data_IF_510798968116
#
_entry.id   IF_510798968116
#
_cell.length_a   1.000
_cell.length_b   1.000
_cell.length_c   1.000
_cell.angle_alpha   90.00
_cell.angle_beta   90.00
_cell.angle_gamma   90.00
#
_symmetry.space_group_name_H-M   'P 1'
#
loop_
_entity.id
_entity.type
_entity.pdbx_description
1 polymer ?
#
# COMPACT_ATOMS: atom_id res chain seq x y z
N UNK A 1 -4.75 -20.62 -6.64
CA UNK A 1 -5.16 -19.86 -5.28
C UNK A 1 -5.69 -18.62 -5.17
N UNK A 2 -6.45 -18.30 -4.43
CA UNK A 2 -7.24 -16.94 -4.09
C UNK A 2 -6.00 -16.29 -3.29
N UNK A 3 -5.31 -15.29 -4.07
CA UNK A 3 -4.20 -14.15 -3.32
C UNK A 3 -5.11 -13.08 -3.18
N UNK A 4 -6.45 -12.78 -2.99
CA UNK A 4 -6.88 -11.54 -2.90
C UNK A 4 -6.99 -11.62 -1.75
N UNK A 5 -6.66 -12.53 -0.33
CA UNK A 5 -7.22 -12.42 0.98
C UNK A 5 -5.82 -12.76 1.74
N UNK A 6 -4.71 -12.09 0.76
CA UNK A 6 -3.14 -12.11 1.41
C UNK A 6 -3.02 -11.02 1.89
N UNK A 7 -3.21 -9.63 1.23
CA UNK A 7 -2.70 -8.43 1.40
C UNK A 7 -3.71 -7.81 1.36
N UNK A 8 -2.99 -6.95 2.36
CA UNK A 8 -4.27 -5.49 2.84
C UNK A 8 -3.21 -3.88 2.24
N UNK A 9 -3.83 -3.37 1.04
CA UNK A 9 -3.37 -2.05 0.94
C UNK A 9 -3.56 -0.67 2.08
N UNK A 10 -2.44 0.05 2.00
CA UNK A 10 -2.57 1.03 3.74
C UNK A 10 -2.55 2.19 3.17
N UNK A 11 -3.07 3.60 3.11
CA UNK A 11 -2.62 4.59 2.42
C UNK A 11 -2.95 5.81 4.02
N UNK A 12 -1.80 6.34 3.99
CA UNK A 12 -1.82 7.67 5.01
C UNK A 12 -2.30 8.78 3.92
N UNK A 13 -4.00 9.48 4.33
CA UNK A 13 -4.25 10.35 3.17
C UNK A 13 -4.19 11.89 3.76
N UNK A 14 -3.87 13.00 3.27
CA UNK A 14 -4.16 14.17 3.36
C UNK A 14 -4.41 14.72 2.05
N UNK A 15 -6.03 15.05 2.56
CA UNK A 15 -6.26 15.90 1.39
C UNK A 15 -6.08 15.24 -0.09
N UNK A 16 -6.08 13.58 -0.02
CA UNK A 16 -5.62 12.72 -1.11
C UNK A 16 -7.08 12.23 -1.93
N UNK A 17 -8.38 12.96 -1.63
CA UNK A 17 -9.49 12.17 -1.89
C UNK A 17 -10.01 11.48 -3.52
N UNK A 18 -9.41 12.13 -4.39
CA UNK A 18 -9.24 12.12 -5.91
C UNK A 18 -8.42 10.57 -6.06
N UNK A 19 -7.27 10.66 -5.40
CA UNK A 19 -6.49 9.43 -5.55
C UNK A 19 -6.93 8.16 -5.17
N UNK A 20 -7.25 8.02 -3.66
CA UNK A 20 -8.14 7.16 -3.03
C UNK A 20 -9.22 6.68 -4.15
N UNK A 21 -10.37 7.18 -4.50
CA UNK A 21 -10.72 6.85 -5.42
C UNK A 21 -10.64 6.22 -6.40
N UNK A 22 -9.55 7.23 -7.10
CA UNK A 22 -8.66 6.57 -8.34
C UNK A 22 -8.22 4.51 -8.19
N UNK A 23 -7.75 4.81 -7.23
CA UNK A 23 -6.79 3.54 -6.87
C UNK A 23 -8.26 2.99 -6.35
N UNK A 24 -9.34 2.86 -5.46
CA UNK A 24 -10.59 2.43 -5.35
C UNK A 24 -11.19 1.87 -6.45
N UNK A 25 -11.54 2.31 -7.45
CA UNK A 25 -12.14 2.05 -8.65
C UNK A 25 -10.94 1.34 -9.90
N UNK A 26 -9.87 1.16 -9.33
CA UNK A 26 -8.65 0.94 -10.26
C UNK A 26 -8.72 -1.02 -9.70
N UNK A 27 -8.46 -1.09 -8.22
CA UNK A 27 -8.08 -2.72 -7.56
C UNK A 27 -9.21 -2.76 -7.56
N UNK A 28 -10.20 -2.68 -7.82
CA UNK A 28 -12.13 -3.18 -7.85
C UNK A 28 -12.26 -3.52 -6.46
N UNK A 29 -13.02 -4.97 -6.30
CA UNK A 29 -13.06 -5.69 -5.00
C UNK A 29 -12.07 -6.73 -4.55
N UNK A 30 -10.98 -6.73 -5.66
CA UNK A 30 -10.32 -8.15 -4.97
C UNK A 30 -8.92 -8.05 -4.09
N UNK A 31 -8.96 -6.50 -3.10
CA UNK A 31 -7.82 -6.13 -2.22
C UNK A 31 -8.58 -5.48 -1.37
N UNK A 32 -8.18 -5.86 -0.01
CA UNK A 32 -8.56 -4.89 1.14
C UNK A 32 -7.99 -3.77 1.04
N UNK A 33 -8.64 -2.21 1.22
CA UNK A 33 -7.96 -0.94 1.50
C UNK A 33 -8.18 -0.74 3.05
N UNK A 34 -7.39 0.30 3.34
CA UNK A 34 -7.07 0.35 4.83
C UNK A 34 -7.07 2.03 4.18
N UNK A 35 -7.66 3.19 4.58
CA UNK A 35 -7.02 4.87 4.69
C UNK A 35 -8.04 4.95 5.92
N UNK A 36 -6.24 5.62 6.40
CA UNK A 36 -6.14 6.39 7.61
C UNK A 36 -6.19 7.84 6.96
N UNK A 37 -7.43 8.72 7.50
CA UNK A 37 -7.58 10.07 6.75
C UNK A 37 -7.27 10.76 7.66
N UNK A 38 -6.33 11.92 7.39
CA UNK A 38 -5.63 12.62 8.67
C UNK A 38 -6.67 14.27 7.97
N UNK A 39 -6.91 14.33 6.99
CA UNK A 39 -8.06 16.00 6.90
C UNK A 39 -9.71 15.54 7.60
N UNK A 40 -9.71 14.35 8.26
CA UNK A 40 -10.38 14.47 9.35
C UNK A 40 -11.98 14.32 8.42
N UNK A 41 -11.96 14.31 7.30
CA UNK A 41 -13.02 14.17 6.53
C UNK A 41 -14.38 12.84 6.69
N UNK A 42 -15.02 13.45 7.56
CA UNK A 42 -15.79 11.95 7.54
C UNK A 42 -16.66 12.05 6.86
N UNK A 43 -17.23 12.99 5.63
CA UNK A 43 -18.09 12.85 4.81
C UNK A 43 -17.31 12.02 3.70
N UNK A 44 -16.03 11.93 3.18
CA UNK A 44 -15.80 10.95 2.46
C UNK A 44 -15.30 9.76 2.80
N UNK A 45 -14.89 9.76 4.14
CA UNK A 45 -15.11 8.34 4.84
C UNK A 45 -16.57 7.52 4.49
N UNK A 46 -17.93 8.37 4.69
CA UNK A 46 -19.05 7.58 4.21
C UNK A 46 -19.45 7.22 3.40
N UNK A 47 -19.04 8.43 2.12
CA UNK A 47 -19.38 8.22 0.65
C UNK A 47 -17.96 7.18 0.04
N UNK A 48 -16.76 7.08 0.59
CA UNK A 48 -15.94 5.85 -0.06
C UNK A 48 -16.35 4.57 0.60
N UNK A 49 -16.73 4.28 1.81
CA UNK A 49 -17.15 2.61 2.17
C UNK A 49 -18.71 2.36 1.82
N UNK A 50 -19.33 3.33 1.49
CA UNK A 50 -20.72 2.79 0.87
C UNK A 50 -20.33 2.34 -0.25
N UNK A 51 -19.58 3.28 -1.46
CA UNK A 51 -19.20 2.52 -2.73
C UNK A 51 -18.79 1.55 -2.82
N UNK A 52 -17.18 1.47 -1.82
CA UNK A 52 -16.31 0.36 -1.88
C UNK A 52 -16.37 -0.44 -1.04
N UNK A 53 -17.18 -1.53 -1.00
CA UNK A 53 -16.74 -2.78 0.14
C UNK A 53 -15.94 -2.89 0.94
N UNK A 54 -14.91 -3.05 0.10
CA UNK A 54 -13.17 -3.85 0.73
C UNK A 54 -12.55 -2.57 1.37
N UNK A 55 -12.87 -1.20 1.31
CA UNK A 55 -12.70 -0.21 1.93
C UNK A 55 -12.74 -0.17 3.24
N UNK A 56 -12.27 0.15 3.71
CA UNK A 56 -11.85 0.65 5.39
C UNK A 56 -11.64 2.31 5.81
N UNK A 57 -12.23 3.06 6.11
CA UNK A 57 -11.51 4.15 6.34
C UNK A 57 -11.47 4.60 7.71
N UNK A 58 -10.44 5.06 8.65
CA UNK A 58 -10.12 5.29 10.23
C UNK A 58 -9.66 6.85 10.20
N UNK A 59 -10.37 7.92 10.85
CA UNK A 59 -10.32 8.85 10.83
C UNK A 59 -9.52 8.88 12.43
N UNK A 60 -8.39 9.43 12.44
CA UNK A 60 -7.71 9.46 13.93
C UNK A 60 -8.61 11.03 14.29
N UNK A 61 -7.69 10.93 15.65
CA UNK A 61 -8.34 12.34 16.50
C UNK A 61 -7.67 13.94 16.03
N UNK A 62 -6.57 13.51 15.21
CA UNK A 62 -5.81 14.83 14.72
C UNK A 62 -5.13 14.45 13.49
N UNK A 63 -4.31 15.27 12.60
CA UNK A 63 -3.49 14.36 11.52
C UNK A 63 -2.11 13.85 12.87
N UNK A 64 -1.58 12.87 12.47
CA UNK A 64 -0.77 12.01 13.06
C UNK A 64 0.45 11.94 12.05
N UNK A 65 0.39 12.58 10.93
CA UNK A 65 1.04 11.72 9.77
C UNK A 65 1.37 10.51 9.36
N UNK A 66 2.08 10.36 8.07
CA UNK A 66 2.26 9.60 7.19
C UNK A 66 2.58 7.79 8.09
N UNK A 67 3.48 8.30 9.22
CA UNK A 67 4.44 6.71 9.43
C UNK A 67 3.53 6.58 10.78
N UNK A 68 2.68 7.50 11.51
CA UNK A 68 1.65 6.74 12.48
C UNK A 68 0.39 6.32 11.69
N UNK A 69 -0.11 6.50 10.55
CA UNK A 69 -0.77 6.30 9.80
C UNK A 69 -1.22 5.31 8.96
N UNK A 70 0.53 4.74 8.79
CA UNK A 70 1.33 3.26 8.09
C UNK A 70 0.85 2.31 10.11
N UNK A 71 1.13 2.64 10.88
CA UNK A 71 0.98 1.79 11.62
C UNK A 71 -0.23 1.26 12.63
N UNK A 72 -1.07 2.69 12.45
CA UNK A 72 -2.72 2.39 12.95
C UNK A 72 -3.37 1.35 11.61
N UNK A 73 -2.92 1.16 9.92
CA UNK A 73 -3.52 0.76 9.28
C UNK A 73 -3.00 -0.34 9.07
N UNK A 74 -1.64 -0.85 9.73
CA UNK A 74 -1.28 -2.00 10.15
C UNK A 74 -1.74 -3.09 11.30
N UNK A 75 -2.08 -2.19 12.28
CA UNK A 75 -2.81 -2.74 13.43
C UNK A 75 -4.07 -3.20 13.09
N UNK A 76 -4.89 -2.67 11.91
CA UNK A 76 -6.25 -2.47 11.45
C UNK A 76 -5.87 -3.64 10.68
N UNK A 77 -5.12 -4.20 10.16
CA UNK A 77 -5.09 -5.22 9.08
C UNK A 77 -5.15 -6.72 9.39
N UNK A 78 -5.97 -7.54 9.17
CA UNK A 78 -6.21 -8.93 9.52
C UNK A 78 -5.43 -9.59 8.24
N UNK A 79 -4.43 -9.04 7.25
CA UNK A 79 -4.33 -10.33 5.95
C UNK A 79 -2.58 -10.30 6.37
N UNK A 80 -1.93 -11.51 5.90
CA UNK A 80 -0.80 -12.12 6.37
C UNK A 80 0.05 -10.63 5.67
N UNK A 81 0.31 -9.99 4.46
CA UNK A 81 0.82 -9.35 4.41
C UNK A 81 0.21 -7.66 4.14
N UNK A 82 1.00 -6.51 4.20
CA UNK A 82 0.51 -5.22 4.01
C UNK A 82 1.58 -4.43 2.62
N UNK A 83 0.53 -4.01 2.44
CA UNK A 83 0.97 -2.97 1.23
C UNK A 83 0.84 -1.58 1.41
N UNK A 84 2.15 -1.09 1.85
CA UNK A 84 2.21 0.55 2.24
C UNK A 84 2.60 1.48 0.95
N UNK A 85 1.14 1.67 0.84
CA UNK A 85 1.37 3.11 -1.28
C UNK A 85 1.09 4.30 -0.29
N UNK A 86 1.73 5.13 -1.24
CA UNK A 86 1.22 6.64 -1.21
C UNK A 86 -0.05 6.96 -2.18
N UNK A 87 -0.64 7.88 -1.51
CA UNK A 87 -2.02 7.86 -2.72
C UNK A 87 -1.86 8.62 -3.94
N UNK A 88 -0.70 9.25 -4.10
CA UNK A 88 0.06 9.46 -5.68
C UNK A 88 0.02 8.50 -6.59
N UNK A 89 0.51 6.90 -6.23
CA UNK A 89 1.05 6.22 -6.64
C UNK A 89 0.26 5.32 -6.96
N UNK A 90 0.31 4.96 -8.37
CA UNK A 90 -0.72 3.93 -8.70
C UNK A 90 -0.09 2.70 -8.84
N UNK A 91 -1.11 1.32 -8.74
CA UNK A 91 -0.53 0.43 -8.57
C UNK A 91 -1.61 -0.53 -9.26
N UNK A 92 -1.20 -1.38 -10.12
CA UNK A 92 -2.27 -2.31 -10.93
C UNK A 92 -2.68 -3.66 -10.51
N UNK A 93 -3.41 -4.24 -10.59
CA UNK A 93 -3.99 -5.82 -10.07
C UNK A 93 -2.63 -6.67 -9.99
N UNK A 94 -2.50 -6.85 -11.33
CA UNK A 94 -1.31 -7.36 -12.00
C UNK A 94 0.04 -6.65 -10.64
N UNK A 95 0.48 -6.28 -10.84
CA UNK A 95 1.83 -5.80 -9.64
C UNK A 95 1.64 -6.23 -8.30
N UNK A 96 0.17 -6.11 -7.44
CA UNK A 96 -0.08 -6.79 -6.54
C UNK A 96 -0.02 -8.02 -6.23
N UNK A 97 -0.61 -8.74 -7.65
CA UNK A 97 -0.55 -9.99 -7.44
C UNK A 97 1.02 -10.82 -7.46
N UNK A 98 1.74 -10.14 -8.51
CA UNK A 98 3.10 -10.30 -8.34
C UNK A 98 4.29 -10.31 -7.36
N UNK A 99 3.79 -9.07 -7.08
CA UNK A 99 4.52 -8.87 -5.19
C UNK A 99 4.11 -9.86 -4.12
N UNK A 100 2.62 -10.37 -3.96
CA UNK A 100 1.99 -11.47 -3.19
C UNK A 100 3.08 -12.52 -3.78
N UNK A 101 2.88 -13.32 -5.10
CA UNK A 101 3.11 -14.45 -5.30
C UNK A 101 5.11 -14.49 -5.31
N UNK A 102 5.97 -13.38 -5.64
CA UNK A 102 6.97 -13.09 -4.83
C UNK A 102 7.17 -13.22 -3.33
N UNK A 103 6.16 -12.72 -2.58
CA UNK A 103 6.57 -13.08 -1.05
C UNK A 103 5.67 -14.15 -0.37
N UNK A 104 5.06 -14.77 -1.58
CA UNK A 104 4.55 -16.13 -0.98
C UNK A 104 6.14 -17.08 -1.13
N UNK A 105 6.79 -16.99 -2.49
CA UNK A 105 8.02 -17.96 -2.59
C UNK A 105 9.27 -17.30 -1.59
N UNK A 106 9.17 -16.03 -0.86
CA UNK A 106 10.34 -15.41 -0.23
C UNK A 106 9.99 -16.15 1.58
N UNK A 107 10.82 -16.88 1.78
CA UNK A 107 10.79 -17.74 3.20
C UNK A 107 11.22 -16.70 4.27
N UNK A 108 12.52 -15.96 3.76
CA UNK A 108 13.17 -14.99 4.72
C UNK A 108 12.67 -13.82 4.28
N UNK A 109 12.27 -12.58 4.33
CA UNK A 109 11.89 -10.42 4.59
C UNK A 109 11.35 -10.14 5.27
N UNK A 110 11.52 -9.14 4.90
CA UNK A 110 10.54 -7.99 5.98
C UNK A 110 10.22 -7.26 5.33
N UNK A 111 10.97 -6.88 4.53
CA UNK A 111 10.10 -5.82 3.31
C UNK A 111 11.05 -6.48 1.80
N UNK A 112 9.23 -6.16 0.66
CA UNK A 112 9.34 -6.53 -0.13
C UNK A 112 9.05 -5.16 -1.61
N UNK A 113 10.14 -4.31 -2.26
CA UNK A 113 9.30 -3.48 -2.74
C UNK A 113 9.35 -3.84 -4.59
N UNK A 114 8.10 -2.95 -5.06
CA UNK A 114 8.47 -3.27 -6.51
C UNK A 114 9.61 -2.28 -7.19
N UNK A 115 9.91 -2.78 -8.10
CA UNK A 115 10.46 -2.03 -9.17
C UNK A 115 9.98 -0.87 -9.77
N UNK A 116 10.26 0.31 -9.95
CA UNK A 116 9.27 0.96 -10.85
C UNK A 116 10.41 1.28 -11.82
N UNK A 117 9.40 1.03 -13.40
CA UNK A 117 9.82 1.66 -14.19
C UNK A 117 10.40 3.18 -14.75
N UNK A 118 11.39 3.48 -15.53
CA UNK A 118 11.34 5.09 -15.86
C UNK A 118 11.72 6.13 -14.84
N UNK A 119 11.94 5.38 -13.38
CA UNK A 119 12.44 6.14 -12.31
C UNK A 119 13.87 6.42 -12.29
N UNK A 120 14.15 7.75 -12.45
CA UNK A 120 16.07 7.60 -12.16
C UNK A 120 15.90 7.93 -10.66
N UNK A 121 16.92 6.90 -10.26
CA UNK A 121 16.51 6.79 -9.05
C UNK A 121 17.79 7.92 -8.49
N UNK A 122 17.58 9.16 -8.37
CA UNK A 122 18.17 9.66 -7.16
C UNK A 122 18.13 9.28 -5.78
N UNK A 123 18.20 8.39 -5.51
CA UNK A 123 18.70 8.07 -4.47
C UNK A 123 20.43 7.46 -4.10
N UNK A 124 20.72 8.73 -3.69
CA UNK A 124 22.00 8.91 -2.90
C UNK A 124 21.89 7.97 -1.86
N UNK A 125 21.80 6.97 -1.48
CA UNK A 125 22.20 5.55 -0.21
C UNK A 125 23.42 5.82 -0.37
N UNK A 126 24.06 6.51 0.52
CA UNK A 126 25.76 6.03 0.55
C UNK A 126 25.67 4.93 1.64
N UNK A 127 25.97 3.56 1.18
CA UNK A 127 26.23 2.42 1.58
C UNK A 127 25.69 1.05 1.58
N UNK A 128 24.95 0.76 0.34
CA UNK A 128 24.49 -0.51 0.19
C UNK A 128 24.52 -1.18 -1.51
N UNK A 129 25.55 -1.99 -1.10
CA UNK A 129 25.42 -2.51 -2.78
C UNK A 129 23.90 -3.26 -2.81
N UNK A 130 23.79 -2.22 -4.42
CA UNK A 130 22.61 -2.91 -5.57
C UNK A 130 22.87 -3.92 -5.76
N UNK A 131 21.60 -5.31 -5.54
CA UNK A 131 21.41 -6.34 -5.64
C UNK A 131 21.12 -6.30 -7.38
N UNK A 132 21.37 -6.72 -8.13
CA UNK A 132 21.63 -7.13 -9.59
C UNK A 132 20.57 -6.45 -10.68
N UNK A 133 20.25 -6.37 -11.85
CA UNK A 133 19.45 -5.64 -12.77
C UNK A 133 18.45 -6.63 -13.28
N UNK A 134 18.57 -8.06 -12.65
CA UNK A 134 17.49 -9.29 -13.22
C UNK A 134 16.63 -9.62 -12.36
N UNK A 135 16.21 -8.77 -11.17
CA UNK A 135 15.26 -9.09 -10.08
C UNK A 135 14.06 -7.73 -10.35
N UNK A 136 12.58 -7.97 -10.37
CA UNK A 136 11.85 -7.52 -10.46
C UNK A 136 11.32 -6.69 -9.21
N UNK A 137 11.60 -6.81 -7.91
CA UNK A 137 11.79 -6.34 -7.27
C UNK A 137 12.80 -6.54 -5.78
N UNK A 138 13.01 -5.09 -5.67
CA UNK A 138 14.16 -5.04 -4.10
C UNK A 138 14.00 -5.83 -3.07
N UNK A 139 14.91 -6.63 -2.38
CA UNK A 139 14.91 -6.85 -0.97
C UNK A 139 15.65 -6.50 -0.32
N UNK A 140 15.08 -5.67 0.61
CA UNK A 140 16.06 -5.13 1.53
C UNK A 140 16.27 -6.32 3.00
N UNK A 141 17.72 -6.90 3.33
CA UNK A 141 17.48 -7.27 4.39
C UNK A 141 18.06 -6.02 5.68
N UNK A 142 18.09 -6.48 6.71
CA UNK A 142 17.80 -5.69 7.78
C UNK A 142 18.82 -6.37 8.81
#
# INVERSE_FOLDING_TARGET
MNNNKSVTLIFGAYFSHKHIYRTCKNLNKKFKIIVVENSLDKKFKQEIEKKYKNTKVIIPEKNVGLAKSYNIGIQNSKTKYVYLNCPDIDISNKSLDELVDCAEKLKNFCILAPNFKNVSIFANYSGNKYISKKTPSKIFRI
#
